data_IF_867135772385
#
_entry.id   IF_867135772385
#
_cell.length_a   1.000
_cell.length_b   1.000
_cell.length_c   1.000
_cell.angle_alpha   90.00
_cell.angle_beta   90.00
_cell.angle_gamma   90.00
#
_symmetry.space_group_name_H-M   'P 1'
#
loop_
_entity.id
_entity.type
_entity.pdbx_description
1 polymer ?
#
# COMPACT_ATOMS: atom_id res chain seq x y z
N UNK A 1 38.22 -17.61 -39.73
CA UNK A 1 37.38 -18.45 -38.68
C UNK A 1 36.19 -17.89 -38.43
N UNK A 2 35.37 -18.28 -39.63
CA UNK A 2 33.51 -18.26 -39.98
C UNK A 2 33.18 -19.59 -40.23
N UNK A 3 33.82 -20.44 -39.76
CA UNK A 3 33.48 -22.09 -40.49
C UNK A 3 33.22 -23.08 -39.71
N UNK A 4 33.26 -23.36 -38.67
CA UNK A 4 33.18 -23.91 -38.02
C UNK A 4 31.85 -24.37 -37.33
N UNK A 5 30.87 -23.03 -36.99
CA UNK A 5 29.79 -22.88 -36.64
C UNK A 5 28.61 -23.43 -37.26
N UNK A 6 28.64 -23.15 -38.80
CA UNK A 6 28.04 -24.41 -39.74
C UNK A 6 27.81 -25.88 -39.78
N UNK A 7 28.63 -26.14 -39.25
CA UNK A 7 28.63 -27.91 -38.98
C UNK A 7 27.83 -28.31 -38.09
N UNK A 8 27.83 -27.55 -36.59
CA UNK A 8 27.10 -28.20 -35.60
C UNK A 8 25.35 -28.15 -35.84
N UNK A 9 25.27 -27.04 -36.73
CA UNK A 9 23.87 -26.55 -36.64
C UNK A 9 23.02 -27.81 -37.90
N UNK A 10 24.13 -28.45 -38.88
CA UNK A 10 23.07 -29.65 -39.49
C UNK A 10 23.58 -30.87 -39.36
N UNK A 11 23.87 -30.83 -38.35
CA UNK A 11 23.76 -32.28 -37.43
C UNK A 11 22.81 -32.20 -36.70
N UNK A 12 22.22 -31.62 -35.98
CA UNK A 12 21.32 -31.77 -35.54
C UNK A 12 19.55 -31.76 -35.89
N UNK A 13 19.77 -31.22 -37.80
CA UNK A 13 18.56 -31.66 -38.62
C UNK A 13 18.32 -32.73 -39.30
N UNK A 14 19.46 -33.06 -38.72
CA UNK A 14 19.11 -34.61 -39.68
C UNK A 14 19.35 -35.84 -39.14
N UNK A 15 18.77 -35.81 -37.63
CA UNK A 15 18.26 -36.89 -36.85
C UNK A 15 16.43 -36.84 -36.84
N UNK A 16 15.91 -36.20 -37.58
CA UNK A 16 14.55 -36.21 -38.25
C UNK A 16 13.91 -37.10 -39.23
N UNK A 17 15.24 -37.79 -39.90
CA UNK A 17 15.02 -38.75 -40.89
C UNK A 17 15.32 -40.12 -40.69
N UNK A 18 14.84 -40.97 -39.94
CA UNK A 18 15.50 -42.39 -40.18
C UNK A 18 14.94 -43.33 -38.95
N UNK A 19 13.86 -43.82 -39.01
CA UNK A 19 13.34 -45.93 -38.65
C UNK A 19 11.67 -46.10 -38.42
N UNK A 20 11.99 -46.04 -39.72
CA UNK A 20 10.30 -46.74 -39.65
C UNK A 20 10.03 -48.42 -38.79
N UNK A 21 9.86 -48.60 -37.96
CA UNK A 21 9.23 -50.02 -37.16
C UNK A 21 7.60 -50.01 -37.47
N UNK A 22 7.15 -50.31 -37.85
CA UNK A 22 5.99 -50.73 -37.97
C UNK A 22 5.74 -51.93 -36.81
N UNK A 23 5.20 -51.96 -35.56
CA UNK A 23 4.53 -52.73 -34.70
C UNK A 23 3.10 -52.14 -34.75
N UNK A 24 2.13 -53.44 -34.26
CA UNK A 24 0.99 -53.23 -33.89
C UNK A 24 0.57 -52.84 -32.46
N UNK A 25 -0.64 -51.90 -32.44
CA UNK A 25 -1.52 -52.34 -30.89
C UNK A 25 -0.71 -51.63 -30.01
N UNK A 26 -1.17 -50.59 -29.53
CA UNK A 26 -1.78 -50.23 -28.07
C UNK A 26 -2.44 -48.70 -28.51
N UNK A 27 -3.58 -48.49 -28.26
CA UNK A 27 -3.90 -46.76 -28.16
C UNK A 27 -3.94 -46.79 -26.71
N UNK A 28 -3.45 -45.70 -26.31
CA UNK A 28 -3.60 -44.56 -25.40
C UNK A 28 -3.78 -43.22 -26.09
N UNK A 29 -5.59 -42.96 -26.18
CA UNK A 29 -5.49 -41.80 -25.70
C UNK A 29 -4.66 -41.15 -24.15
N UNK A 30 -3.58 -41.02 -24.43
CA UNK A 30 -3.20 -40.05 -23.38
C UNK A 30 -3.59 -38.86 -23.69
N UNK A 31 -4.51 -39.00 -22.14
CA UNK A 31 -5.35 -37.97 -21.45
C UNK A 31 -4.39 -37.01 -21.50
N UNK A 32 -4.32 -35.87 -22.35
CA UNK A 32 -3.32 -34.69 -22.20
C UNK A 32 -4.32 -34.10 -21.33
N UNK A 33 -3.64 -34.29 -19.76
CA UNK A 33 -4.33 -33.54 -19.08
C UNK A 33 -4.67 -31.81 -19.59
N UNK A 34 -5.40 -31.43 -19.58
CA UNK A 34 -6.12 -30.20 -20.06
C UNK A 34 -5.07 -29.29 -19.12
N UNK A 35 -3.98 -28.94 -19.33
CA UNK A 35 -3.94 -27.69 -18.49
C UNK A 35 -4.86 -26.87 -17.92
N UNK A 36 -4.53 -26.69 -16.75
CA UNK A 36 -6.03 -26.02 -15.42
C UNK A 36 -5.96 -24.47 -16.33
N UNK A 37 -6.87 -23.58 -16.18
CA UNK A 37 -6.80 -22.29 -16.57
C UNK A 37 -6.14 -21.64 -15.66
N UNK A 38 -5.21 -20.78 -15.44
CA UNK A 38 -4.62 -20.19 -15.03
C UNK A 38 -4.88 -19.75 -13.26
N UNK A 39 -6.26 -19.11 -13.49
CA UNK A 39 -6.97 -18.77 -12.57
C UNK A 39 -7.54 -20.01 -11.41
N UNK A 40 -7.59 -21.02 -11.94
CA UNK A 40 -8.18 -22.22 -10.91
C UNK A 40 -6.22 -22.91 -9.95
N UNK A 41 -5.28 -22.97 -11.81
CA UNK A 41 -3.57 -23.44 -10.78
C UNK A 41 -3.38 -22.07 -9.78
N UNK A 42 -3.55 -20.87 -10.04
CA UNK A 42 -3.00 -20.17 -8.84
C UNK A 42 -4.00 -20.18 -7.68
N UNK A 43 -5.45 -20.81 -7.83
CA UNK A 43 -6.14 -20.52 -6.37
C UNK A 43 -5.72 -21.63 -5.40
N UNK A 44 -5.24 -22.84 -6.84
CA UNK A 44 -4.91 -24.28 -6.44
C UNK A 44 -3.66 -23.90 -5.21
N UNK A 45 -2.65 -23.46 -5.75
CA UNK A 45 -0.69 -23.14 -5.60
C UNK A 45 -1.15 -22.27 -4.22
N UNK A 46 -1.98 -20.86 -4.20
CA UNK A 46 -1.85 -20.11 -3.14
C UNK A 46 -3.08 -20.83 -2.09
N UNK A 47 -3.47 -21.93 -2.21
CA UNK A 47 -4.76 -22.66 -1.41
C UNK A 47 -5.99 -21.42 -0.92
N UNK A 48 -6.32 -21.02 -2.30
CA UNK A 48 -7.69 -20.19 -2.22
C UNK A 48 -8.53 -20.63 -2.38
N UNK A 49 -10.18 -20.78 -2.03
CA UNK A 49 -11.05 -21.42 -1.93
C UNK A 49 -11.40 -21.45 -3.50
N UNK A 50 -12.45 -22.50 -4.34
CA UNK A 50 -12.09 -22.72 -5.85
C UNK A 50 -13.76 -21.63 -5.66
N UNK A 51 -14.41 -21.63 -5.44
CA UNK A 51 -16.02 -20.72 -5.45
C UNK A 51 -15.12 -18.56 -4.86
N UNK A 52 -14.29 -18.98 -4.43
CA UNK A 52 -13.69 -17.55 -4.46
C UNK A 52 -13.56 -16.44 -6.14
N UNK A 53 -13.80 -15.09 -6.31
CA UNK A 53 -13.52 -14.73 -7.43
C UNK A 53 -12.29 -14.06 -7.05
N UNK A 54 -11.52 -14.20 -8.03
CA UNK A 54 -10.06 -13.14 -8.53
C UNK A 54 -10.61 -11.65 -8.84
N UNK A 55 -10.62 -11.14 -7.46
CA UNK A 55 -10.80 -9.56 -8.25
C UNK A 55 -9.63 -8.59 -8.43
N UNK A 56 -8.28 -8.78 -8.43
CA UNK A 56 -7.38 -8.23 -8.49
C UNK A 56 -6.02 -9.11 -8.66
N UNK A 57 -5.02 -8.59 -9.58
CA UNK A 57 -3.69 -9.72 -9.38
C UNK A 57 -2.75 -8.73 -9.79
N UNK A 58 -1.99 -8.95 -9.12
CA UNK A 58 -0.38 -7.35 -9.29
C UNK A 58 0.82 -8.09 -9.60
N UNK A 59 1.35 -9.04 -10.54
CA UNK A 59 2.80 -9.44 -10.63
C UNK A 59 3.57 -8.65 -10.48
N UNK A 60 4.48 -9.08 -9.27
CA UNK A 60 6.18 -8.77 -8.95
C UNK A 60 7.10 -8.93 -10.64
N UNK A 61 7.71 -7.98 -10.61
CA UNK A 61 9.07 -8.37 -11.36
C UNK A 61 9.76 -9.21 -11.02
N UNK A 62 10.95 -9.88 -11.57
CA UNK A 62 11.74 -10.87 -10.81
C UNK A 62 12.52 -10.52 -9.52
N UNK A 63 12.59 -11.36 -8.70
CA UNK A 63 13.00 -10.43 -6.94
C UNK A 63 11.56 -10.05 -6.14
N UNK A 64 10.88 -9.13 -6.92
CA UNK A 64 9.99 -8.51 -5.81
C UNK A 64 8.25 -9.26 -6.28
N UNK A 65 7.65 -9.06 -4.98
CA UNK A 65 6.80 -10.45 -4.34
C UNK A 65 5.63 -9.93 -5.61
N UNK A 66 4.75 -10.79 -5.64
CA UNK A 66 3.07 -10.30 -6.27
C UNK A 66 1.69 -10.52 -5.04
N UNK A 67 1.17 -9.73 -5.85
CA UNK A 67 -0.25 -9.49 -5.19
C UNK A 67 -0.78 -10.37 -5.80
N UNK A 68 -2.45 -11.11 -4.62
CA UNK A 68 -3.49 -11.32 -5.17
C UNK A 68 -4.63 -10.80 -4.40
N UNK A 69 -5.88 -10.45 -4.76
CA UNK A 69 -7.07 -9.99 -4.18
C UNK A 69 -8.37 -11.15 -4.49
N UNK A 70 -9.36 -11.74 -3.85
CA UNK A 70 -10.09 -12.57 -4.25
C UNK A 70 -11.22 -12.48 -2.76
N UNK A 71 -12.43 -12.68 -3.45
CA UNK A 71 -13.86 -12.54 -2.58
C UNK A 71 -14.37 -13.61 -2.94
N UNK A 72 -15.42 -14.25 -1.92
CA UNK A 72 -16.40 -15.10 -1.63
C UNK A 72 -17.34 -14.82 -0.97
N UNK A 73 -18.51 -13.71 -1.73
CA UNK A 73 -19.26 -13.15 -0.52
C UNK A 73 -19.25 -12.20 0.10
N UNK A 74 -18.84 -12.02 1.45
CA UNK A 74 -18.46 -10.77 2.13
C UNK A 74 -17.01 -11.43 2.94
N UNK A 75 -16.60 -12.40 2.47
CA UNK A 75 -15.32 -13.05 2.94
C UNK A 75 -14.32 -12.60 1.92
N UNK A 76 -13.23 -12.25 2.17
CA UNK A 76 -12.40 -11.16 1.92
C UNK A 76 -10.22 -11.91 1.58
N UNK A 77 -9.79 -12.04 0.81
CA UNK A 77 -8.52 -12.97 0.63
C UNK A 77 -7.63 -11.69 0.09
N UNK A 78 -6.50 -11.74 0.92
CA UNK A 78 -5.31 -10.68 0.79
C UNK A 78 -4.26 -11.90 0.72
N UNK A 79 -3.54 -11.83 -0.52
CA UNK A 79 -2.44 -12.45 -0.19
C UNK A 79 -1.00 -11.72 -1.25
N UNK A 80 0.30 -11.83 -0.76
CA UNK A 80 1.40 -12.11 -1.19
C UNK A 80 2.37 -13.32 -1.26
N UNK A 81 2.46 -12.94 -2.52
CA UNK A 81 3.70 -14.62 -2.71
C UNK A 81 4.66 -14.31 -3.40
N UNK A 82 6.00 -15.18 -3.86
CA UNK A 82 7.19 -14.90 -4.23
C UNK A 82 7.10 -15.20 -5.77
N UNK A 83 7.92 -15.39 -6.39
CA UNK A 83 8.07 -16.13 -8.30
C UNK A 83 7.80 -17.59 -8.11
N UNK A 84 7.84 -18.18 -6.68
CA UNK A 84 7.56 -19.90 -7.11
C UNK A 84 5.97 -20.16 -6.49
N UNK A 85 5.16 -18.98 -5.94
CA UNK A 85 4.12 -18.99 -5.39
C UNK A 85 3.88 -19.44 -3.86
N UNK A 86 5.09 -19.36 -3.49
CA UNK A 86 5.31 -19.64 -1.76
C UNK A 86 4.54 -18.33 -0.98
N UNK A 87 3.40 -18.58 -0.34
CA UNK A 87 2.62 -17.58 0.66
C UNK A 87 3.93 -16.57 1.22
N UNK A 88 4.06 -15.76 0.94
CA UNK A 88 4.86 -14.74 2.10
C UNK A 88 4.10 -14.23 3.13
N UNK A 89 2.60 -13.60 2.36
CA UNK A 89 1.38 -13.15 3.46
C UNK A 89 0.63 -13.43 3.43
N UNK A 90 -0.43 -13.69 4.21
CA UNK A 90 -2.08 -13.96 3.75
C UNK A 90 -3.01 -13.68 5.41
N UNK A 91 -4.16 -12.40 4.59
CA UNK A 91 -4.91 -12.29 5.50
C UNK A 91 -6.21 -12.49 4.81
N UNK A 92 -7.06 -13.11 5.85
CA UNK A 92 -8.70 -13.68 5.29
C UNK A 92 -9.10 -12.90 6.15
N UNK A 93 -10.33 -11.50 5.60
CA UNK A 93 -11.44 -10.95 6.67
C UNK A 93 -12.96 -11.15 6.27
N UNK A 94 -13.86 -11.35 7.16
CA UNK A 94 -15.16 -11.66 7.08
C UNK A 94 -15.83 -10.42 7.51
N UNK A 95 -16.09 -9.45 6.40
CA UNK A 95 -17.08 -8.50 7.41
C UNK A 95 -18.30 -9.10 8.50
N UNK A 96 -18.38 -8.77 9.51
CA UNK A 96 -19.31 -8.90 10.18
C UNK A 96 -20.79 -8.38 9.96
N UNK A 97 -22.21 -9.25 9.78
CA UNK A 97 -23.27 -8.98 9.16
C UNK A 97 -24.12 -7.56 10.02
N UNK A 98 -23.73 -6.87 11.11
CA UNK A 98 -24.11 -6.22 11.83
C UNK A 98 -23.43 -4.78 11.73
N UNK A 99 -22.47 -4.61 10.58
CA UNK A 99 -21.82 -3.19 10.86
C UNK A 99 -22.74 -2.54 9.81
N UNK A 100 -22.64 -0.94 10.08
CA UNK A 100 -23.19 -0.71 9.37
C UNK A 100 -22.41 0.25 8.20
N UNK A 101 -22.60 0.88 7.10
CA UNK A 101 -22.09 1.58 6.49
C UNK A 101 -23.44 2.55 5.72
N UNK A 102 -23.60 3.72 6.21
CA UNK A 102 -24.67 4.56 5.67
C UNK A 102 -26.09 4.17 5.78
N UNK A 103 -26.06 3.08 7.06
CA UNK A 103 -27.30 2.89 7.54
C UNK A 103 -28.08 1.99 7.25
N UNK A 104 -26.70 0.97 6.28
CA UNK A 104 -27.17 -0.33 5.44
C UNK A 104 -26.18 -1.32 6.38
N UNK A 105 -26.60 -2.13 6.89
CA UNK A 105 -26.16 -3.33 7.54
C UNK A 105 -25.36 -4.27 6.26
N UNK A 106 -24.46 -4.75 6.69
CA UNK A 106 -23.51 -5.39 5.61
C UNK A 106 -24.29 -6.63 5.35
N UNK A 107 -24.93 -7.38 6.52
CA UNK A 107 -25.78 -8.20 6.29
C UNK A 107 -27.00 -7.99 4.93
N UNK A 108 -27.18 -6.56 4.93
CA UNK A 108 -28.21 -6.23 3.59
C UNK A 108 -27.60 -6.09 2.07
N UNK A 109 -26.26 -5.13 2.04
CA UNK A 109 -25.52 -5.09 1.12
C UNK A 109 -25.27 -6.04 0.35
N UNK A 110 -25.31 -5.51 -1.35
CA UNK A 110 -25.20 -6.86 -2.24
C UNK A 110 -23.68 -7.01 -2.13
N UNK A 111 -23.35 -8.40 -2.44
CA UNK A 111 -21.65 -8.66 -2.16
C UNK A 111 -21.05 -8.01 -3.63
N UNK A 112 -21.74 -7.40 -4.27
CA UNK A 112 -21.19 -7.19 -5.66
C UNK A 112 -20.11 -5.63 -5.46
N UNK A 113 -21.37 -5.05 -4.30
CA UNK A 113 -21.01 -3.32 -3.93
C UNK A 113 -19.40 -3.54 -3.05
N UNK A 114 -19.25 -4.82 -2.30
CA UNK A 114 -18.28 -4.36 -1.29
C UNK A 114 -16.87 -5.25 -2.29
N UNK A 115 -16.06 -4.42 -2.55
CA UNK A 115 -14.23 -4.92 -3.09
C UNK A 115 -13.43 -4.99 -2.05
N UNK A 116 -12.67 -6.08 -2.11
CA UNK A 116 -11.59 -5.53 -1.85
C UNK A 116 -10.28 -4.69 -2.84
N UNK A 117 -9.31 -4.11 -1.93
CA UNK A 117 -8.74 -3.04 -3.15
C UNK A 117 -7.02 -3.32 -2.45
N UNK A 118 -5.74 -3.29 -3.12
CA UNK A 118 -4.82 -2.87 -2.56
C UNK A 118 -3.99 -1.83 -2.91
N UNK A 119 -3.43 -1.05 -1.78
CA UNK A 119 -2.87 0.11 -1.86
C UNK A 119 -1.60 -0.48 -2.05
N UNK A 120 -0.32 0.28 -3.09
CA UNK A 120 0.77 -0.39 -3.01
C UNK A 120 1.72 0.71 -3.63
N UNK A 121 2.73 0.89 -3.09
CA UNK A 121 3.97 1.90 -3.79
C UNK A 121 4.96 0.90 -2.88
N UNK A 122 6.17 0.79 -3.56
CA UNK A 122 7.86 0.63 -3.39
C UNK A 122 7.47 -0.62 -2.71
N UNK A 123 7.91 -1.25 -1.66
CA UNK A 123 7.60 -2.12 -0.45
C UNK A 123 6.58 -2.75 0.33
N UNK A 124 5.73 -1.63 -0.04
CA UNK A 124 4.89 -1.65 1.18
C UNK A 124 3.22 -1.79 0.39
N UNK A 125 2.50 -2.59 1.01
CA UNK A 125 1.43 -3.15 0.24
C UNK A 125 0.59 -3.16 1.20
N UNK A 126 -0.64 -2.68 1.03
CA UNK A 126 -1.90 -2.80 2.14
C UNK A 126 -3.44 -3.07 0.98
N UNK A 127 -3.82 -4.31 1.79
CA UNK A 127 -5.54 -4.86 1.89
C UNK A 127 -6.22 -3.69 2.15
N UNK A 128 -7.30 -3.43 1.96
CA UNK A 128 -8.37 -2.68 2.25
C UNK A 128 -9.55 -3.26 1.75
N UNK A 129 -10.87 -2.85 2.14
CA UNK A 129 -12.16 -3.61 1.70
C UNK A 129 -13.02 -1.84 1.99
N UNK A 130 -13.68 -1.61 0.29
CA UNK A 130 -14.26 -0.77 0.40
C UNK A 130 -15.95 -0.87 -0.72
N UNK A 131 -16.47 0.20 -0.29
CA UNK A 131 -18.08 -0.43 -0.17
C UNK A 131 -18.85 0.42 -1.11
N UNK A 132 -19.63 0.05 -2.50
CA UNK A 132 -19.56 1.33 -3.25
C UNK A 132 -21.65 1.77 -3.03
N UNK A 133 -21.48 2.77 -3.20
CA UNK A 133 -23.19 3.24 -3.42
C UNK A 133 -23.23 4.27 -4.45
N UNK A 134 -24.19 3.95 -5.08
CA UNK A 134 -24.57 4.37 -6.35
C UNK A 134 -25.64 5.72 -6.27
N UNK A 135 -24.81 6.53 -6.63
CA UNK A 135 -25.58 8.02 -6.60
C UNK A 135 -25.94 8.17 -8.00
N UNK A 136 -27.28 8.19 -8.07
CA UNK A 136 -28.05 8.55 -9.47
C UNK A 136 -28.37 10.14 -9.75
N UNK A 137 -27.22 10.96 -10.19
CA UNK A 137 -27.07 11.81 -10.75
C UNK A 137 -28.07 11.80 -11.83
N UNK A 138 -28.40 11.24 -12.67
CA UNK A 138 -29.63 11.51 -14.03
C UNK A 138 -29.78 10.03 -14.38
N UNK A 139 -30.69 9.80 -15.16
CA UNK A 139 -31.34 8.78 -15.74
C UNK A 139 -30.02 7.95 -16.81
N UNK A 140 -29.12 9.04 -17.56
CA UNK A 140 -28.09 8.06 -17.92
C UNK A 140 -26.64 8.34 -17.03
N UNK A 141 -26.58 9.09 -15.87
CA UNK A 141 -25.57 8.65 -15.20
C UNK A 141 -25.50 8.36 -14.09
N UNK A 142 -24.85 7.29 -13.52
CA UNK A 142 -24.83 6.77 -12.38
C UNK A 142 -23.59 7.26 -11.72
N UNK A 143 -22.79 8.23 -10.52
CA UNK A 143 -21.76 8.39 -10.12
C UNK A 143 -21.95 7.05 -8.90
N UNK A 144 -20.65 6.79 -8.36
CA UNK A 144 -20.63 5.79 -7.07
C UNK A 144 -19.74 6.84 -5.84
N UNK A 145 -20.29 6.71 -4.70
CA UNK A 145 -19.62 7.33 -3.35
C UNK A 145 -18.92 5.63 -2.91
N UNK A 146 -17.63 5.99 -2.78
CA UNK A 146 -17.51 4.81 -1.85
C UNK A 146 -17.24 5.12 -0.30
N UNK A 147 -17.44 4.14 0.82
CA UNK A 147 -16.71 3.85 2.32
C UNK A 147 -15.95 2.77 2.56
N UNK A 148 -15.11 2.83 3.42
CA UNK A 148 -14.07 2.22 3.72
C UNK A 148 -14.31 1.88 4.85
N UNK A 149 -14.07 0.41 4.68
CA UNK A 149 -13.78 -0.29 6.03
C UNK A 149 -12.56 0.05 6.46
N UNK A 150 -12.73 0.48 7.98
CA UNK A 150 -11.59 1.08 8.54
C UNK A 150 -10.60 0.30 8.78
N UNK A 151 -10.58 -0.73 9.42
CA UNK A 151 -9.28 -1.81 9.22
C UNK A 151 -8.63 -1.90 7.54
N UNK A 152 -7.20 -1.79 7.85
CA UNK A 152 -6.15 -1.97 6.69
C UNK A 152 -5.52 -3.25 6.89
N UNK A 153 -4.83 -3.83 6.24
CA UNK A 153 -4.19 -5.00 6.02
C UNK A 153 -2.39 -5.20 6.00
N UNK A 154 -1.92 -4.58 6.68
CA UNK A 154 -0.54 -4.37 6.01
C UNK A 154 0.25 -5.81 5.47
N UNK A 155 0.63 -5.98 4.36
CA UNK A 155 1.25 -7.57 3.51
C UNK A 155 2.54 -7.39 4.41
N UNK A 156 3.38 -7.55 5.08
CA UNK A 156 4.72 -7.58 5.43
C UNK A 156 5.10 -9.35 5.01
N UNK A 157 6.41 -9.21 4.69
CA UNK A 157 6.86 -10.94 4.64
C UNK A 157 6.53 -11.77 6.29
N UNK A 158 6.23 -12.50 5.95
CA UNK A 158 5.38 -13.69 6.91
C UNK A 158 4.29 -12.95 8.21
N UNK A 159 4.16 -11.84 8.18
CA UNK A 159 3.65 -11.30 8.65
C UNK A 159 2.54 -10.40 8.43
N UNK A 160 0.98 -10.46 9.06
CA UNK A 160 0.03 -9.27 8.55
C UNK A 160 -0.32 -8.31 9.82
N UNK A 161 0.22 -6.55 9.75
CA UNK A 161 -0.50 -5.72 10.34
C UNK A 161 -1.90 -5.43 10.39
N UNK A 162 -2.69 -5.65 11.40
CA UNK A 162 -3.98 -4.54 11.08
C UNK A 162 -3.92 -3.23 11.27
N UNK A 163 -4.25 -2.31 10.57
CA UNK A 163 -4.33 -1.34 11.27
C UNK A 163 -5.58 -0.19 11.10
N UNK A 164 -6.38 0.64 11.70
CA UNK A 164 -7.18 1.59 11.48
C UNK A 164 -6.60 2.58 11.20
N UNK A 165 -7.57 2.88 9.74
CA UNK A 165 -7.40 3.56 8.49
C UNK A 165 -8.68 4.07 8.13
N UNK A 166 -10.06 4.53 8.76
CA UNK A 166 -11.26 4.75 7.92
C UNK A 166 -11.39 5.39 6.79
N UNK A 167 -10.24 6.00 5.87
CA UNK A 167 -10.27 6.59 4.73
C UNK A 167 -9.62 6.01 3.74
N UNK A 168 -10.19 7.01 2.43
CA UNK A 168 -9.19 6.02 1.17
C UNK A 168 -7.93 6.46 1.75
N UNK A 169 -6.90 5.63 0.92
CA UNK A 169 -5.48 6.24 0.49
C UNK A 169 -5.25 7.15 -0.60
N UNK A 170 -4.75 7.98 -0.56
CA UNK A 170 -4.26 8.16 -1.70
C UNK A 170 -2.86 8.25 -2.28
N UNK A 171 -2.05 8.35 -1.29
CA UNK A 171 -0.61 8.04 -1.35
C UNK A 171 -0.04 7.64 -0.02
N UNK A 172 1.03 6.46 -0.40
CA UNK A 172 1.60 5.97 0.57
C UNK A 172 3.29 6.39 0.69
N UNK A 173 3.93 7.06 1.73
CA UNK A 173 5.07 7.14 1.40
C UNK A 173 6.07 6.85 2.67
N UNK A 174 7.18 6.31 2.07
CA UNK A 174 8.16 5.57 3.20
C UNK A 174 9.18 6.57 3.32
N UNK A 175 9.33 6.53 4.85
CA UNK A 175 11.05 7.24 5.08
C UNK A 175 11.70 6.56 6.17
N UNK A 176 12.92 6.13 5.52
CA UNK A 176 13.91 5.09 6.27
C UNK A 176 14.19 5.51 7.31
N UNK A 177 13.79 4.64 8.75
CA UNK A 177 14.59 5.42 9.97
C UNK A 177 13.27 6.15 10.69
N UNK A 178 12.00 5.53 10.01
CA UNK A 178 10.76 6.19 10.63
C UNK A 178 9.87 5.62 10.18
N UNK A 179 9.19 5.58 9.58
CA UNK A 179 8.00 4.41 8.95
C UNK A 179 7.36 5.56 7.85
N UNK A 180 5.71 4.83 7.59
CA UNK A 180 5.33 5.35 6.64
C UNK A 180 4.30 6.91 6.99
N UNK A 181 4.06 7.57 5.53
CA UNK A 181 3.22 8.90 5.30
C UNK A 181 2.43 8.56 5.09
N UNK A 182 0.70 8.68 5.41
CA UNK A 182 -0.21 8.35 4.53
C UNK A 182 -0.90 9.59 4.53
N UNK A 183 -1.06 9.80 2.95
CA UNK A 183 -2.04 10.98 2.58
C UNK A 183 -3.46 9.94 2.31
N UNK A 184 -4.33 11.05 2.90
CA UNK A 184 -6.15 10.43 3.01
C UNK A 184 -6.38 11.21 1.38
N UNK A 185 -7.55 10.68 1.01
CA UNK A 185 -8.31 11.37 -0.21
C UNK A 185 -9.31 12.50 0.05
N UNK A 186 -9.38 13.81 -0.29
CA UNK A 186 -10.14 14.57 0.03
C UNK A 186 -9.56 15.53 1.28
N UNK A 187 -8.80 14.97 1.75
CA UNK A 187 -8.05 15.68 3.10
C UNK A 187 -6.11 16.00 2.78
N UNK A 188 -6.36 17.56 2.40
CA UNK A 188 -5.74 18.67 2.28
C UNK A 188 -5.09 19.54 2.82
N UNK A 189 -5.07 19.02 4.27
CA UNK A 189 -4.48 19.54 5.20
C UNK A 189 -2.73 18.82 5.93
N UNK A 190 -3.80 17.31 5.89
CA UNK A 190 -2.56 16.57 6.82
C UNK A 190 -2.00 15.31 6.42
N UNK A 191 -1.16 14.27 6.74
CA UNK A 191 -1.03 12.94 6.15
C UNK A 191 -1.15 12.10 7.85
N UNK A 192 -1.23 11.14 7.72
CA UNK A 192 -0.87 10.14 8.91
C UNK A 192 0.26 9.74 9.27
N UNK A 193 0.87 9.97 10.07
CA UNK A 193 2.39 9.04 10.31
C UNK A 193 2.46 7.86 11.23
N UNK A 194 2.88 7.18 10.69
CA UNK A 194 3.10 5.38 11.60
C UNK A 194 4.66 5.53 11.20
N UNK A 195 5.20 4.70 12.35
CA UNK A 195 5.90 4.15 12.55
C UNK A 195 6.78 2.75 11.69
N UNK A 196 7.71 2.50 11.50
CA UNK A 196 8.42 1.02 11.01
C UNK A 196 7.27 -0.14 11.66
N UNK A 197 6.81 -0.24 13.21
CA UNK A 197 5.80 -1.08 13.44
C UNK A 197 4.31 -0.76 13.16
N UNK A 198 4.00 0.30 12.36
CA UNK A 198 2.47 0.59 12.12
C UNK A 198 1.75 0.99 13.58
N UNK A 199 2.26 1.62 15.01
CA UNK A 199 2.01 2.62 15.15
C UNK A 199 1.66 3.68 15.20
N UNK A 200 0.28 4.39 15.47
CA UNK A 200 0.12 5.88 14.82
C UNK A 200 0.98 6.69 15.72
N UNK A 201 1.81 7.76 15.08
CA UNK A 201 2.43 8.65 15.33
C UNK A 201 1.64 9.85 15.61
N UNK A 202 0.88 10.21 14.66
CA UNK A 202 0.06 11.18 14.80
C UNK A 202 -0.22 11.80 13.42
N UNK A 203 -0.54 13.01 13.40
CA UNK A 203 -0.70 14.00 12.23
C UNK A 203 0.08 14.90 12.15
N UNK A 204 0.82 14.94 11.02
CA UNK A 204 1.90 15.61 10.46
C UNK A 204 1.37 16.85 9.05
N UNK A 205 1.79 17.96 8.75
CA UNK A 205 1.46 18.46 7.25
C UNK A 205 1.70 18.20 6.27
N UNK A 206 0.61 18.18 5.45
CA UNK A 206 0.28 17.55 4.37
C UNK A 206 1.36 17.32 2.86
N UNK A 207 2.27 18.32 3.24
CA UNK A 207 3.44 18.40 2.02
C UNK A 207 4.77 18.33 3.13
N UNK A 208 5.64 17.21 2.61
CA UNK A 208 7.28 17.43 2.92
C UNK A 208 7.56 18.76 2.80
N UNK A 209 8.34 19.41 3.70
CA UNK A 209 8.90 20.76 3.24
C UNK A 209 10.31 20.68 2.54
N UNK A 210 10.19 20.87 1.26
CA UNK A 210 11.66 21.22 0.55
C UNK A 210 12.29 22.48 0.77
N UNK A 211 13.94 22.58 1.22
CA UNK A 211 13.81 23.80 1.21
C UNK A 211 14.32 24.12 -0.28
N UNK A 212 13.96 25.20 -0.58
CA UNK A 212 14.32 25.82 -1.86
C UNK A 212 15.98 25.66 -1.85
N UNK A 213 16.85 25.29 -3.44
CA UNK A 213 17.97 25.62 -3.09
C UNK A 213 18.79 24.35 -2.33
N UNK A 214 18.56 23.20 -1.75
CA UNK A 214 19.15 22.35 -0.83
C UNK A 214 19.10 21.01 -2.08
N UNK A 215 18.67 21.01 -2.76
CA UNK A 215 18.56 19.50 -3.58
C UNK A 215 18.10 18.00 -3.12
N UNK A 216 17.98 18.15 -1.64
CA UNK A 216 18.32 16.63 -1.51
C UNK A 216 17.45 16.52 0.15
N UNK A 217 17.62 17.75 1.07
CA UNK A 217 16.66 17.76 2.21
C UNK A 217 15.31 17.67 2.13
N UNK A 218 14.95 16.92 2.49
CA UNK A 218 12.98 17.36 3.23
C UNK A 218 12.84 17.71 5.16
N UNK A 219 12.28 18.01 5.37
CA UNK A 219 11.88 18.33 6.50
C UNK A 219 10.37 18.06 6.80
N UNK A 220 9.51 17.23 8.30
CA UNK A 220 8.61 17.31 8.47
C UNK A 220 8.59 17.39 10.29
N UNK A 221 7.23 18.05 10.29
CA UNK A 221 6.60 18.21 11.52
C UNK A 221 6.15 17.42 12.33
N UNK A 222 5.76 16.75 13.34
CA UNK A 222 5.09 16.17 14.65
C UNK A 222 4.67 17.02 15.41
N UNK A 223 3.38 17.57 16.01
CA UNK A 223 3.17 17.44 17.43
C UNK A 223 1.69 16.22 17.94
N UNK A 224 3.01 15.79 18.97
CA UNK A 224 2.56 14.93 19.52
C UNK A 224 1.59 15.02 21.09
N UNK A 225 0.66 15.77 21.08
CA UNK A 225 0.23 16.55 22.65
C UNK A 225 0.91 17.83 23.44
N UNK A 226 2.10 17.11 23.63
CA UNK A 226 3.12 17.43 24.79
C UNK A 226 4.16 17.92 23.96
N UNK A 227 4.95 17.59 22.74
CA UNK A 227 6.21 17.48 22.55
C UNK A 227 6.15 18.03 20.64
N UNK A 228 6.86 19.26 20.20
CA UNK A 228 6.97 19.24 18.50
C UNK A 228 8.46 18.18 18.65
N UNK A 229 7.94 17.27 17.32
CA UNK A 229 9.01 16.64 16.82
C UNK A 229 9.51 17.05 15.30
N UNK A 230 10.60 17.36 15.13
CA UNK A 230 10.76 18.09 14.13
C UNK A 230 11.96 17.35 13.49
N UNK A 231 11.60 16.24 12.06
CA UNK A 231 12.35 15.55 11.35
C UNK A 231 12.97 16.23 10.45
N UNK A 232 14.61 15.74 10.12
CA UNK A 232 15.42 16.10 9.21
C UNK A 232 16.05 14.73 8.30
N UNK A 233 15.44 14.68 6.63
CA UNK A 233 15.94 13.82 5.96
C UNK A 233 16.64 13.94 5.02
N UNK A 234 17.43 13.17 4.45
CA UNK A 234 18.37 13.13 3.53
C UNK A 234 17.91 11.73 2.35
N UNK A 235 17.88 12.41 1.01
CA UNK A 235 17.58 11.08 -0.06
C UNK A 235 16.21 9.94 0.77
N UNK A 236 15.37 10.57 1.82
CA UNK A 236 14.21 9.92 1.55
C UNK A 236 14.77 8.75 3.55
N UNK A 237 15.79 9.22 4.14
CA UNK A 237 16.15 8.79 5.32
C UNK A 237 16.40 9.48 6.20
N UNK A 238 16.52 9.06 7.42
CA UNK A 238 16.10 10.43 8.29
C UNK A 238 17.68 10.58 8.96
N UNK A 239 18.10 11.67 8.92
CA UNK A 239 19.11 12.28 9.59
C UNK A 239 18.93 12.98 11.15
N UNK A 240 18.20 13.33 11.14
CA UNK A 240 18.61 13.76 12.52
C UNK A 240 16.80 13.88 13.06
N UNK A 241 16.41 13.62 14.27
CA UNK A 241 15.44 13.80 14.99
C UNK A 241 15.45 15.33 16.18
N UNK A 242 14.60 16.33 16.23
CA UNK A 242 14.70 17.44 17.20
C UNK A 242 13.37 17.61 17.64
N UNK A 243 13.65 17.38 19.11
CA UNK A 243 12.32 17.11 19.84
C UNK A 243 12.59 18.59 20.71
N UNK A 244 11.39 19.29 20.78
CA UNK A 244 10.96 20.36 21.90
C UNK A 244 10.10 20.14 22.90
N UNK A 245 9.62 20.43 24.45
CA UNK A 245 8.53 20.44 24.74
C UNK A 245 7.46 21.76 24.67
N UNK A 246 6.38 21.28 24.86
CA UNK A 246 4.84 22.08 24.55
C UNK A 246 4.80 22.65 25.90
N UNK A 247 4.40 23.85 26.02
CA UNK A 247 4.37 24.71 27.38
C UNK A 247 2.48 24.17 28.06
N UNK A 248 1.81 23.60 26.91
CA UNK A 248 0.38 22.87 27.40
C UNK A 248 0.23 21.96 26.63
N UNK A 249 -0.67 21.04 26.64
CA UNK A 249 -1.16 20.05 25.86
C UNK A 249 -2.10 20.72 24.59
N UNK A 250 -1.63 20.16 23.17
CA UNK A 250 -2.32 20.89 22.39
C UNK A 250 -2.62 19.78 21.25
N UNK A 251 -4.07 19.74 20.33
CA UNK A 251 -4.14 19.24 19.29
C UNK A 251 -4.02 19.92 17.88
N UNK A 252 -3.02 20.76 18.32
CA UNK A 252 -2.62 21.86 17.01
C UNK A 252 -2.26 21.04 15.79
N UNK A 253 -2.01 20.99 14.56
CA UNK A 253 -0.82 21.02 13.61
C UNK A 253 0.06 22.00 13.63
N UNK A 254 1.63 20.90 13.22
CA UNK A 254 1.87 21.83 13.78
C UNK A 254 3.08 22.53 12.04
N UNK A 255 3.45 23.29 11.65
CA UNK A 255 3.34 23.50 10.20
C UNK A 255 4.92 24.55 10.20
N UNK A 256 5.47 23.70 9.44
CA UNK A 256 6.74 24.37 8.41
C UNK A 256 6.72 25.98 8.03
N UNK A 257 7.39 26.59 8.70
CA UNK A 257 7.76 28.21 7.68
C UNK A 257 9.45 28.42 7.28
N UNK A 258 9.41 28.32 6.22
CA UNK A 258 11.05 28.89 5.94
C UNK A 258 11.10 30.60 5.91
N UNK A 259 11.71 31.19 6.92
CA UNK A 259 12.21 31.93 6.25
C UNK A 259 13.69 32.96 6.27
N UNK A 260 13.67 33.19 5.42
CA UNK A 260 15.41 33.77 4.83
C UNK A 260 16.52 32.44 5.23
N UNK A 261 16.97 32.39 6.68
CA UNK A 261 18.28 31.64 7.10
C UNK A 261 17.44 30.48 8.06
N UNK A 262 16.17 30.94 8.63
CA UNK A 262 15.51 30.21 9.84
C UNK A 262 14.69 29.33 9.28
N UNK A 263 14.13 28.35 9.78
CA UNK A 263 13.29 27.37 10.28
C UNK A 263 12.11 27.46 11.54
N UNK A 264 10.63 28.07 10.73
CA UNK A 264 9.95 28.64 12.04
C UNK A 264 8.99 27.41 12.05
N UNK A 265 8.62 26.89 13.47
CA UNK A 265 7.08 25.82 13.19
C UNK A 265 6.35 26.71 14.25
N UNK A 266 5.42 26.73 13.04
CA UNK A 266 4.00 27.32 14.25
C UNK A 266 3.07 26.24 14.48
N UNK A 267 2.03 26.49 15.56
CA UNK A 267 0.82 25.58 15.56
C UNK A 267 -0.39 26.03 15.14
N UNK A 268 -0.84 25.90 14.32
CA UNK A 268 -1.99 25.90 13.92
C UNK A 268 -3.67 24.88 14.38
N UNK A 269 -4.57 25.56 14.99
CA UNK A 269 -5.84 24.87 15.68
C UNK A 269 -7.03 26.06 14.44
N UNK A 270 -7.24 24.92 13.60
CA UNK A 270 -8.89 25.54 12.90
C UNK A 270 -8.67 26.38 12.35
N UNK A 271 -6.79 26.39 11.47
CA UNK A 271 -6.53 27.84 10.87
C UNK A 271 -6.28 28.72 11.44
N UNK A 272 -6.36 28.83 13.37
CA UNK A 272 -5.69 30.53 13.71
C UNK A 272 -4.11 29.64 14.43
N UNK A 273 -3.43 30.58 14.65
CA UNK A 273 -1.77 30.60 14.90
C UNK A 273 -1.80 30.83 16.34
N UNK A 274 -1.30 29.71 16.80
CA UNK A 274 -1.14 30.37 18.64
C UNK A 274 0.11 31.29 18.54
N UNK A 275 0.00 31.65 19.74
CA UNK A 275 1.05 33.13 20.17
C UNK A 275 2.73 32.32 20.34
N UNK A 276 2.70 31.05 20.56
CA UNK A 276 4.17 30.49 20.32
C UNK A 276 4.62 29.69 19.39
N UNK A 277 5.70 29.97 18.87
CA UNK A 277 6.20 28.97 17.82
C UNK A 277 7.64 28.60 17.86
N UNK A 278 8.41 27.22 17.13
CA UNK A 278 9.69 27.10 17.35
C UNK A 278 10.86 27.72 16.55
N UNK A 279 11.53 27.95 16.89
CA UNK A 279 12.93 27.88 16.18
C UNK A 279 13.86 27.38 15.89
N UNK A 280 14.25 26.53 14.71
CA UNK A 280 15.33 25.53 14.65
C UNK A 280 16.52 26.32 14.31
N UNK A 281 17.66 26.30 15.16
CA UNK A 281 18.67 26.88 14.67
C UNK A 281 20.27 25.74 13.69
N UNK A 282 19.65 24.86 13.08
CA UNK A 282 20.61 24.06 12.63
C UNK A 282 20.98 22.78 13.96
N UNK A 283 21.04 23.04 15.03
CA UNK A 283 21.59 22.48 15.97
C UNK A 283 20.54 21.95 17.00
N UNK A 284 19.36 22.98 17.09
CA UNK A 284 18.29 22.58 18.53
C UNK A 284 17.24 23.06 17.73
N UNK A 285 16.00 22.27 18.59
CA UNK A 285 14.58 23.40 18.15
C UNK A 285 14.38 23.86 19.51
N UNK A 286 13.78 25.26 19.70
CA UNK A 286 13.92 26.29 20.63
C UNK A 286 12.50 26.52 20.78
N UNK A 287 11.56 26.63 21.97
CA UNK A 287 10.46 27.60 21.93
C UNK A 287 10.62 28.93 22.22
N UNK A 288 10.04 29.77 21.34
CA UNK A 288 9.79 31.17 21.06
C UNK A 288 8.35 31.49 21.82
N UNK A 289 8.39 31.94 23.71
CA UNK A 289 7.18 32.54 23.23
C UNK A 289 7.54 34.60 23.10
N UNK A 290 6.40 34.27 23.03
CA UNK A 290 5.66 36.30 22.30
C UNK A 290 5.00 36.42 23.59
#
# INVERSE_FOLDING_TARGET
MKYILNIVIGVFMLVLLGCNVKEESDNPHKDLKKEKPWKEFIKEKLGIPAEAQITYEAFGVVGYPSYLLAKNKKTFYFYKYDGDYKVLAKHIETLPEDIEFRGEKVGQIDAQRIEPILYQKNNIAMGGIRISFAIVESPSHTSFQYEYYSKKFVLSDEAVKVVDIPYEIQEIEYMEGIGCFIAIADNYQWRLLYDTNWNLWGKVPLYFHKLPYSGKKSFAVLNNDKEVIFFEFKNNKLVKKYIAALPEKTDCIAEINFEKNEILIYLYKNGNKKNYYFKFTGEELMLVNT
#
